data_IF_825370652874
#
_entry.id   IF_825370652874
#
_cell.length_a   1.000
_cell.length_b   1.000
_cell.length_c   1.000
_cell.angle_alpha   90.00
_cell.angle_beta   90.00
_cell.angle_gamma   90.00
#
_symmetry.space_group_name_H-M   'P 1'
#
loop_
_entity.id
_entity.type
_entity.pdbx_description
1 polymer ?
#
# COMPACT_ATOMS: atom_id res chain seq x y z
N UNK A 1 12.17 3.29 17.99
CA UNK A 1 12.99 3.11 16.95
C UNK A 1 12.41 3.72 15.55
N UNK A 2 12.96 4.21 14.82
CA UNK A 2 12.27 4.72 13.13
C UNK A 2 12.54 3.30 12.52
N UNK A 3 11.49 2.82 11.59
CA UNK A 3 11.90 1.71 10.45
C UNK A 3 12.25 2.74 9.04
N UNK A 4 13.52 1.97 8.49
CA UNK A 4 13.58 2.50 6.89
C UNK A 4 13.31 1.54 6.29
N UNK A 5 12.17 1.76 5.52
CA UNK A 5 11.16 1.18 4.63
C UNK A 5 11.85 1.75 3.08
N UNK A 6 11.77 0.02 2.49
CA UNK A 6 11.70 0.56 0.93
C UNK A 6 10.51 -0.24 0.52
N UNK A 7 10.07 0.82 -0.63
CA UNK A 7 8.77 0.99 -1.62
C UNK A 7 9.18 -0.11 -2.67
N UNK A 8 8.57 -1.25 -2.61
CA UNK A 8 8.75 -2.12 -4.00
C UNK A 8 7.47 -1.73 -4.78
N UNK A 9 8.03 -1.34 -6.12
CA UNK A 9 7.40 -0.53 -7.29
C UNK A 9 8.04 0.23 -7.47
N UNK A 10 6.99 1.57 -8.56
CA UNK A 10 7.37 2.35 -9.31
C UNK A 10 6.83 3.83 -8.94
N UNK A 11 7.03 4.70 -9.61
CA UNK A 11 6.63 5.81 -9.32
C UNK A 11 4.98 6.58 -9.20
N UNK A 12 4.21 5.26 -9.92
CA UNK A 12 2.75 5.56 -10.08
C UNK A 12 1.85 5.59 -9.03
N UNK A 13 2.52 4.40 -8.06
CA UNK A 13 2.12 3.83 -6.74
C UNK A 13 2.23 4.46 -5.86
N UNK A 14 4.15 3.76 -6.16
CA UNK A 14 4.94 3.76 -4.64
C UNK A 14 5.17 5.28 -4.71
N UNK A 15 5.30 6.10 -5.56
CA UNK A 15 5.40 7.79 -5.15
C UNK A 15 4.82 8.19 -3.83
N UNK A 16 3.09 8.27 -4.28
CA UNK A 16 2.25 8.29 -3.49
C UNK A 16 2.02 7.97 -2.02
N UNK A 17 2.65 6.32 -1.96
CA UNK A 17 2.96 5.80 -0.95
C UNK A 17 4.09 6.61 -0.01
N UNK A 18 5.15 6.78 -0.63
CA UNK A 18 6.17 7.77 -0.27
C UNK A 18 6.12 9.03 0.53
N UNK A 19 5.56 9.48 -0.59
CA UNK A 19 4.75 11.69 -0.28
C UNK A 19 3.57 11.00 0.85
N UNK A 20 3.10 10.40 1.41
CA UNK A 20 2.32 10.21 2.58
C UNK A 20 3.45 10.13 3.88
N UNK A 21 4.35 9.19 4.01
CA UNK A 21 5.30 8.88 4.92
C UNK A 21 6.17 10.37 5.14
N UNK A 22 6.45 10.99 4.39
CA UNK A 22 7.07 12.15 4.29
C UNK A 22 5.99 13.00 4.81
N UNK A 23 5.14 13.07 4.27
CA UNK A 23 3.69 14.14 4.76
C UNK A 23 3.61 13.88 6.55
N UNK A 24 3.54 12.50 6.90
CA UNK A 24 3.42 12.37 8.19
C UNK A 24 5.01 12.65 8.98
N UNK A 25 5.91 12.47 8.74
CA UNK A 25 7.16 13.00 9.00
C UNK A 25 7.51 14.43 9.27
N UNK A 26 7.17 15.17 8.13
CA UNK A 26 7.05 16.97 8.13
C UNK A 26 6.06 17.57 8.59
N UNK A 27 5.01 17.07 8.27
CA UNK A 27 3.46 18.17 9.06
C UNK A 27 3.43 17.52 10.48
N UNK A 28 3.40 16.07 10.42
CA UNK A 28 2.66 15.63 12.17
C UNK A 28 3.91 15.22 13.05
N UNK A 29 5.33 15.01 12.45
CA UNK A 29 6.06 14.76 13.29
C UNK A 29 6.08 13.23 13.68
N UNK A 30 5.58 12.63 12.62
CA UNK A 30 5.68 10.73 13.02
C UNK A 30 6.88 10.33 12.06
N UNK A 31 7.68 10.00 13.53
CA UNK A 31 9.05 9.42 12.80
C UNK A 31 9.04 8.24 12.79
N UNK A 32 8.09 7.19 12.96
CA UNK A 32 7.54 5.33 13.03
C UNK A 32 8.58 4.97 11.52
N UNK A 33 8.22 5.92 10.30
CA UNK A 33 8.95 5.46 9.12
C UNK A 33 9.46 6.13 8.52
N UNK A 34 10.68 5.82 7.86
CA UNK A 34 11.56 7.21 6.85
C UNK A 34 11.51 5.91 5.18
N UNK A 35 11.32 6.72 4.22
CA UNK A 35 11.80 6.27 2.84
C UNK A 35 13.23 6.12 2.81
N UNK A 36 13.44 4.96 2.66
CA UNK A 36 15.07 4.49 2.41
C UNK A 36 15.52 4.88 0.79
N UNK A 37 14.56 4.13 -0.15
CA UNK A 37 14.41 4.40 -1.52
C UNK A 37 13.46 3.24 -1.82
N UNK A 38 13.65 3.07 -3.44
CA UNK A 38 12.68 1.88 -3.95
C UNK A 38 13.58 0.63 -4.71
N UNK A 39 13.14 -0.44 -4.69
CA UNK A 39 13.11 -1.59 -5.70
C UNK A 39 12.62 -1.25 -6.63
N UNK A 40 12.73 -1.53 -8.07
CA UNK A 40 11.97 -1.21 -9.28
C UNK A 40 13.16 -1.84 -10.31
N UNK A 41 12.98 -2.99 -10.94
CA UNK A 41 13.60 -3.77 -12.18
C UNK A 41 13.64 -2.72 -13.35
N UNK A 42 12.62 -1.52 -13.36
CA UNK A 42 12.90 -0.92 -14.79
C UNK A 42 13.56 0.19 -14.54
N UNK A 43 13.95 1.21 -13.35
CA UNK A 43 14.38 1.87 -13.34
C UNK A 43 15.78 1.89 -12.21
N UNK A 44 16.40 0.98 -12.50
CA UNK A 44 17.74 1.08 -12.01
C UNK A 44 19.01 2.42 -12.08
N UNK A 45 19.47 2.30 -11.03
CA UNK A 45 20.68 3.60 -11.35
C UNK A 45 19.73 5.11 -11.60
N UNK A 46 18.26 5.15 -11.11
CA UNK A 46 17.74 6.17 -11.28
C UNK A 46 16.75 6.95 -9.78
N UNK A 47 16.10 8.07 -10.07
CA UNK A 47 15.85 8.46 -8.25
C UNK A 47 14.40 7.96 -8.96
N UNK A 48 13.20 8.08 -7.87
CA UNK A 48 11.95 8.15 -7.70
C UNK A 48 11.55 9.16 -7.20
N UNK A 49 11.04 10.38 -7.35
CA UNK A 49 10.42 11.64 -6.44
C UNK A 49 11.69 11.97 -5.53
N UNK A 50 13.07 12.00 -6.14
CA UNK A 50 14.23 11.96 -5.19
C UNK A 50 15.38 11.15 -4.29
N UNK A 51 14.19 9.77 -4.16
CA UNK A 51 14.61 8.37 -3.49
C UNK A 51 14.99 7.85 -4.60
N UNK A 52 16.36 7.57 -4.26
CA UNK A 52 16.91 6.13 -4.80
C UNK A 52 16.44 5.20 -4.86
N UNK A 53 16.80 4.31 -6.31
CA UNK A 53 16.18 3.02 -6.99
C UNK A 53 17.20 2.51 -6.55
N UNK A 54 17.58 1.43 -5.26
CA UNK A 54 18.26 0.78 -4.65
C UNK A 54 18.85 -0.86 -5.52
N UNK A 55 18.42 -0.88 -6.00
CA UNK A 55 18.03 -2.43 -6.94
C UNK A 55 16.83 -3.02 -7.77
N UNK A 56 17.10 -3.84 -8.08
CA UNK A 56 15.80 -4.47 -8.40
C UNK A 56 15.12 -5.59 -7.29
N UNK A 57 13.81 -6.31 -8.02
CA UNK A 57 12.94 -6.34 -6.78
C UNK A 57 14.12 -8.07 -5.98
N UNK A 58 14.66 -8.50 -7.16
CA UNK A 58 15.80 -9.58 -5.95
C UNK A 58 16.56 -9.33 -5.29
N UNK A 59 16.55 -8.24 -4.76
CA UNK A 59 17.27 -7.44 -3.53
C UNK A 59 16.76 -7.82 -2.42
N UNK A 60 15.20 -8.02 -2.45
CA UNK A 60 14.56 -8.21 -1.40
C UNK A 60 15.05 -8.79 -0.15
N UNK A 61 15.62 -10.04 -0.33
CA UNK A 61 16.21 -10.63 0.59
C UNK A 61 17.25 -10.25 1.17
N UNK A 62 18.54 -9.40 0.67
CA UNK A 62 20.15 -8.82 0.92
C UNK A 62 19.17 -7.50 1.93
N UNK A 63 18.31 -6.75 1.96
CA UNK A 63 17.58 -5.62 2.21
C UNK A 63 17.06 -6.20 3.67
N UNK A 64 16.35 -7.38 3.64
CA UNK A 64 15.54 -7.90 4.55
C UNK A 64 16.80 -8.67 5.77
N UNK A 65 17.99 -8.61 5.31
CA UNK A 65 18.67 -9.31 6.04
C UNK A 65 19.69 -7.94 6.90
N UNK A 66 19.63 -6.84 5.85
CA UNK A 66 19.72 -5.38 6.57
C UNK A 66 18.97 -4.73 7.50
N UNK A 67 17.98 -5.31 7.91
CA UNK A 67 17.06 -4.71 8.77
C UNK A 67 15.91 -4.19 8.23
N UNK A 68 16.18 -3.57 6.90
CA UNK A 68 15.24 -2.79 6.38
C UNK A 68 13.98 -3.30 6.22
N UNK A 69 12.74 -2.78 5.89
CA UNK A 69 11.28 -3.30 5.84
C UNK A 69 10.38 -2.48 4.58
N UNK A 70 9.53 -2.83 3.85
CA UNK A 70 9.09 -3.21 3.28
C UNK A 70 7.65 -2.49 2.73
N UNK A 71 7.32 -1.89 1.99
CA UNK A 71 5.54 -1.46 1.03
C UNK A 71 6.06 -2.38 -0.43
N UNK A 72 4.88 -2.92 -0.13
CA UNK A 72 4.67 -3.52 -1.50
C UNK A 72 3.81 -2.77 -2.31
N UNK A 73 4.13 -2.14 -3.42
CA UNK A 73 3.37 -0.87 -4.52
C UNK A 73 3.02 -1.63 -5.90
N UNK A 74 3.24 -2.51 -6.17
CA UNK A 74 3.14 -2.93 -7.27
C UNK A 74 1.79 -3.77 -7.46
N UNK A 75 0.27 -3.20 -8.16
CA UNK A 75 -0.94 -3.71 -8.98
C UNK A 75 -0.85 -3.24 -10.31
N UNK A 76 -0.99 -4.72 -11.10
CA UNK A 76 -0.94 -4.43 -12.37
C UNK A 76 -2.46 -4.63 -13.24
N UNK A 77 -3.16 -3.56 -13.39
CA UNK A 77 -4.39 -2.94 -13.72
C UNK A 77 -4.89 -3.72 -14.76
N UNK A 78 -5.70 -4.63 -14.79
CA UNK A 78 -6.11 -5.55 -15.68
C UNK A 78 -5.16 -6.88 -16.15
N UNK A 79 -4.20 -6.73 -15.35
CA UNK A 79 -3.46 -7.96 -15.01
C UNK A 79 -2.98 -8.70 -14.17
N UNK A 80 -4.65 -9.35 -12.87
CA UNK A 80 -4.04 -9.73 -11.59
C UNK A 80 -3.55 -10.64 -11.37
N UNK A 81 -3.38 -11.81 -12.33
CA UNK A 81 -2.79 -12.49 -12.37
C UNK A 81 -1.56 -12.33 -11.93
N UNK A 82 -0.89 -11.37 -12.88
CA UNK A 82 0.56 -11.44 -13.01
C UNK A 82 0.99 -10.13 -11.95
N UNK A 83 -0.01 -9.73 -10.87
CA UNK A 83 0.13 -8.97 -9.30
C UNK A 83 0.56 -9.62 -8.78
N UNK A 84 -0.80 -10.96 -8.76
CA UNK A 84 -0.02 -12.31 -7.08
C UNK A 84 1.01 -12.58 -7.93
N UNK A 85 1.32 -13.66 -8.76
CA UNK A 85 2.27 -14.18 -9.22
C UNK A 85 3.79 -13.47 -8.87
N UNK A 86 4.03 -11.93 -9.32
CA UNK A 86 5.16 -11.06 -8.82
C UNK A 86 5.25 -10.92 -7.58
N UNK A 87 4.00 -10.36 -6.48
CA UNK A 87 4.26 -10.70 -5.13
C UNK A 87 5.04 -12.20 -4.79
N UNK A 88 4.11 -12.99 -5.12
CA UNK A 88 4.98 -14.48 -5.12
C UNK A 88 6.32 -14.88 -5.26
N UNK A 89 7.11 -14.60 -6.23
CA UNK A 89 8.16 -14.15 -6.92
C UNK A 89 9.37 -13.24 -6.16
N UNK A 90 8.62 -12.10 -5.66
CA UNK A 90 9.47 -11.06 -4.72
C UNK A 90 9.37 -11.55 -3.49
N UNK A 91 8.51 -12.23 -3.05
CA UNK A 91 8.95 -13.08 -1.42
C UNK A 91 9.54 -11.97 -0.31
N UNK A 92 7.97 -11.34 -0.15
CA UNK A 92 8.53 -10.22 1.22
C UNK A 92 8.21 -10.97 2.26
N UNK A 93 9.29 -11.08 3.45
CA UNK A 93 9.01 -11.34 4.63
C UNK A 93 7.74 -10.65 5.36
N UNK A 94 6.74 -11.92 5.65
CA UNK A 94 5.47 -10.90 6.13
C UNK A 94 5.71 -10.19 7.10
N UNK A 95 6.50 -9.92 8.21
CA UNK A 95 6.53 -9.75 9.48
C UNK A 95 7.83 -8.69 9.25
N UNK A 96 8.21 -8.14 8.15
CA UNK A 96 8.65 -6.85 7.79
C UNK A 96 7.85 -5.74 6.64
N UNK A 97 6.55 -6.12 6.32
CA UNK A 97 6.18 -5.65 5.94
C UNK A 97 5.24 -4.52 6.61
N UNK A 98 5.61 -3.17 6.40
CA UNK A 98 4.68 -2.40 7.26
C UNK A 98 3.52 -1.75 6.54
N UNK A 99 2.62 -1.19 7.51
CA UNK A 99 1.43 -0.61 7.25
C UNK A 99 1.46 1.15 6.64
N UNK A 100 1.40 2.22 6.06
CA UNK A 100 1.09 2.57 5.60
C UNK A 100 0.13 3.54 5.73
N UNK A 101 -0.25 4.46 6.80
CA UNK A 101 -1.73 4.96 6.77
C UNK A 101 -1.34 6.93 6.92
N UNK A 102 -1.95 7.65 5.83
CA UNK A 102 -1.58 8.86 6.25
C UNK A 102 -2.43 9.43 7.40
N UNK A 103 -1.96 10.29 7.88
CA UNK A 103 -2.71 11.34 8.87
C UNK A 103 -4.02 12.18 8.67
N UNK A 104 -4.23 12.03 7.24
CA UNK A 104 -5.42 13.09 7.29
C UNK A 104 -6.39 11.52 6.29
N UNK A 105 -5.77 10.18 6.75
CA UNK A 105 -7.03 9.26 6.62
C UNK A 105 -8.14 8.81 7.96
N UNK A 106 -8.90 8.88 7.43
CA UNK A 106 -9.80 8.24 8.55
C UNK A 106 -10.12 6.99 8.37
N UNK A 107 -9.58 6.09 9.58
CA UNK A 107 -9.16 4.46 10.11
C UNK A 107 -10.41 4.39 11.25
N UNK A 108 -11.10 3.85 10.80
CA UNK A 108 -11.96 3.11 12.75
C UNK A 108 -11.13 2.54 13.21
N UNK A 109 -11.13 2.81 14.84
CA UNK A 109 -10.12 2.21 15.64
C UNK A 109 -10.35 0.55 15.88
N UNK A 110 -11.87 0.30 15.22
CA UNK A 110 -11.90 -1.17 15.16
C UNK A 110 -11.64 -1.96 13.85
N UNK A 111 -11.47 -0.88 13.21
CA UNK A 111 -10.86 -1.70 11.44
C UNK A 111 -9.57 -2.47 11.57
N UNK A 112 -9.17 -3.68 10.17
CA UNK A 112 -8.19 -4.33 10.72
C UNK A 112 -7.53 -3.93 9.23
N UNK A 113 -6.42 -3.71 9.67
CA UNK A 113 -5.13 -3.81 8.38
C UNK A 113 -4.03 -4.38 8.57
N UNK A 114 -4.07 -5.86 7.63
CA UNK A 114 -3.23 -6.45 7.55
C UNK A 114 -2.13 -6.07 7.05
N UNK A 115 -0.62 -6.56 7.06
CA UNK A 115 0.25 -6.11 6.84
C UNK A 115 0.58 -5.73 5.09
N UNK A 116 1.17 -4.09 5.10
CA UNK A 116 1.56 -4.00 4.13
C UNK A 116 0.63 -3.16 3.66
N UNK A 117 -0.74 -3.48 4.24
CA UNK A 117 -2.33 -2.36 3.41
C UNK A 117 -1.50 -0.78 3.46
N UNK A 118 -1.68 -0.25 2.76
CA UNK A 118 -1.99 1.15 2.84
C UNK A 118 -3.11 2.38 2.58
N UNK A 119 -3.47 2.92 3.39
CA UNK A 119 -4.21 3.93 3.48
C UNK A 119 -3.95 5.69 3.31
N UNK A 120 -3.99 6.27 1.48
CA UNK A 120 -3.66 7.43 1.25
C UNK A 120 -4.64 8.23 1.59
N UNK A 121 -3.91 9.69 1.61
CA UNK A 121 -4.69 11.32 1.52
C UNK A 121 -6.43 10.99 1.96
N UNK A 122 -7.04 11.24 2.35
CA UNK A 122 -8.53 11.34 2.65
C UNK A 122 -8.94 10.02 2.54
N UNK A 123 -8.68 8.73 2.42
CA UNK A 123 -8.88 7.50 2.39
C UNK A 123 -9.59 7.12 3.86
N UNK A 124 -11.15 6.81 3.33
CA UNK A 124 -12.11 5.97 5.05
C UNK A 124 -12.15 4.90 4.88
N UNK A 125 -12.02 4.51 5.66
CA UNK A 125 -11.94 2.83 6.48
C UNK A 125 -13.39 2.60 7.34
N UNK A 126 -14.11 2.12 7.59
CA UNK A 126 -15.21 2.07 8.54
C UNK A 126 -15.00 1.40 9.21
N UNK A 127 -15.77 1.27 10.52
CA UNK A 127 -16.01 0.26 11.51
C UNK A 127 -16.16 -1.01 10.94
N UNK A 128 -15.37 -1.89 11.64
CA UNK A 128 -15.32 -3.27 11.06
C UNK A 128 -14.57 -3.99 9.96
N UNK A 129 -14.51 -2.98 9.76
CA UNK A 129 -13.83 -2.98 7.83
C UNK A 129 -12.58 -3.93 8.12
N UNK A 130 -12.18 -4.73 7.10
CA UNK A 130 -11.25 -5.47 6.96
C UNK A 130 -10.11 -4.91 5.54
N UNK A 131 -9.27 -4.22 5.80
CA UNK A 131 -8.10 -4.42 4.61
C UNK A 131 -7.28 -5.51 4.53
N UNK A 132 -7.02 -6.03 3.59
CA UNK A 132 -6.46 -7.54 3.01
C UNK A 132 -4.79 -6.94 3.01
N UNK A 133 -3.96 -8.24 3.43
CA UNK A 133 -2.01 -7.42 3.06
C UNK A 133 -1.53 -7.04 2.24
N UNK A 134 -0.94 -6.03 1.70
CA UNK A 134 -0.86 -5.64 0.58
C UNK A 134 -1.79 -4.66 -0.50
N UNK A 135 -2.86 -4.44 0.07
CA UNK A 135 -3.76 -3.58 -0.22
C UNK A 135 -3.91 -2.53 -0.04
N UNK A 136 -3.86 -1.35 -1.07
CA UNK A 136 -3.58 0.07 -1.18
C UNK A 136 -5.60 0.40 -1.43
N UNK A 137 -5.67 1.20 -0.31
CA UNK A 137 -6.77 2.40 -0.43
C UNK A 137 -6.14 3.72 -0.69
N UNK A 138 -6.62 4.07 -2.13
CA UNK A 138 -5.71 5.26 -2.45
C UNK A 138 -6.69 6.58 -2.18
N UNK A 139 -6.37 7.54 -2.08
CA UNK A 139 -6.58 9.00 -1.76
C UNK A 139 -7.89 9.26 -2.39
N UNK A 140 -9.08 9.58 -1.45
CA UNK A 140 -10.28 9.37 -1.60
C UNK A 140 -11.37 8.24 -1.58
N UNK A 141 -10.97 7.43 -1.53
CA UNK A 141 -11.15 6.09 -1.63
C UNK A 141 -12.40 5.97 -0.47
N UNK A 142 -13.24 5.49 -0.65
CA UNK A 142 -14.29 5.22 0.59
C UNK A 142 -14.43 3.55 0.96
N UNK A 143 -14.41 2.92 1.76
CA UNK A 143 -15.05 1.58 2.29
C UNK A 143 -15.55 1.43 3.45
N UNK A 144 -16.63 1.10 3.58
CA UNK A 144 -17.75 1.30 4.44
C UNK A 144 -17.54 0.44 5.11
N UNK A 145 -18.21 0.30 6.31
CA UNK A 145 -18.05 -0.12 7.44
C UNK A 145 -18.60 -1.97 7.36
N UNK A 146 -17.95 -2.61 7.95
CA UNK A 146 -17.94 -4.30 7.89
C UNK A 146 -17.88 -4.88 6.27
N UNK A 147 -16.68 -3.89 5.78
CA UNK A 147 -16.46 -4.68 4.57
C UNK A 147 -15.21 -5.13 4.63
N UNK A 148 -15.06 -6.39 3.79
CA UNK A 148 -13.45 -7.26 3.63
C UNK A 148 -13.90 -6.75 2.38
N UNK A 149 -12.19 -6.35 2.10
CA UNK A 149 -11.28 -6.03 1.07
C UNK A 149 -10.29 -7.32 1.12
N UNK A 150 -9.98 -8.05 0.05
CA UNK A 150 -9.07 -9.15 0.04
C UNK A 150 -7.64 -8.49 -0.30
N UNK A 151 -6.64 -9.43 -0.44
CA UNK A 151 -5.15 -8.70 -0.21
C UNK A 151 -4.41 -8.57 -1.81
N UNK A 152 -3.73 -8.07 -1.92
CA UNK A 152 -3.51 -7.22 -3.19
C UNK A 152 -4.25 -6.29 -3.79
N UNK A 153 -5.20 -5.93 -3.37
CA UNK A 153 -6.56 -5.42 -3.95
C UNK A 153 -6.00 -4.23 -4.04
N UNK A 154 -6.94 -3.39 -4.77
CA UNK A 154 -6.39 -1.76 -5.27
C UNK A 154 -7.59 -1.21 -5.18
N UNK A 155 -8.16 0.10 -4.14
CA UNK A 155 -9.26 0.73 -4.19
C UNK A 155 -8.87 2.12 -4.89
N UNK A 156 -9.23 2.20 -6.02
CA UNK A 156 -8.88 3.40 -6.70
C UNK A 156 -9.10 4.64 -6.45
N UNK A 157 -8.73 5.79 -6.40
CA UNK A 157 -9.12 7.32 -6.39
C UNK A 157 -10.32 7.58 -6.04
N UNK A 158 -10.77 8.19 -5.32
CA UNK A 158 -12.00 8.11 -5.07
C UNK A 158 -13.42 7.49 -5.72
N UNK A 159 -12.82 6.09 -5.22
CA UNK A 159 -14.27 4.77 -5.61
C UNK A 159 -14.70 4.54 -3.99
N UNK A 160 -15.90 4.32 -4.21
CA UNK A 160 -17.01 4.45 -2.98
C UNK A 160 -17.06 2.31 -3.43
N UNK A 161 -16.59 2.21 -1.99
CA UNK A 161 -17.14 0.40 -1.88
C UNK A 161 -18.33 0.65 -0.35
N UNK A 162 -18.87 0.18 -0.63
CA UNK A 162 -20.33 0.21 0.50
C UNK A 162 -20.26 -0.50 1.79
N UNK A 163 -21.07 -0.97 2.19
CA UNK A 163 -20.97 -1.79 3.77
C UNK A 163 -21.03 -2.88 3.38
N UNK A 164 -20.87 -3.78 4.62
CA UNK A 164 -21.14 -5.16 4.20
C UNK A 164 -20.88 -5.87 2.92
N UNK A 165 -20.08 -5.51 1.97
CA UNK A 165 -19.66 -5.87 0.94
C UNK A 165 -18.10 -7.02 0.97
N UNK A 166 -18.16 -7.88 0.31
CA UNK A 166 -17.09 -8.62 0.17
C UNK A 166 -15.96 -8.78 -1.11
N UNK A 167 -15.04 -7.49 -1.28
CA UNK A 167 -13.94 -7.90 -2.46
C UNK A 167 -12.93 -8.97 -2.16
N UNK A 168 -12.90 -9.62 -3.40
CA UNK A 168 -12.00 -11.10 -3.25
C UNK A 168 -10.88 -10.41 -3.21
N UNK A 169 -9.57 -11.22 -3.14
CA UNK A 169 -8.43 -10.86 -3.81
C UNK A 169 -7.87 -10.51 -4.57
N UNK A 170 -6.74 -9.67 -5.10
CA UNK A 170 -6.51 -8.99 -6.16
C UNK A 170 -7.37 -8.17 -7.23
N UNK A 171 -8.01 -7.77 -6.34
CA UNK A 171 -9.19 -7.12 -7.19
C UNK A 171 -8.83 -5.47 -7.32
N UNK A 172 -9.51 -5.02 -8.47
CA UNK A 172 -8.80 -3.85 -8.98
C UNK A 172 -10.76 -2.93 -8.64
N UNK A 173 -10.67 -1.91 -7.55
CA UNK A 173 -12.06 -0.94 -7.99
C UNK A 173 -11.62 0.42 -8.40
N UNK A 174 -11.93 0.80 -9.78
CA UNK A 174 -11.38 1.78 -10.30
C UNK A 174 -11.56 3.30 -10.15
N UNK A 175 -11.24 4.62 -10.72
CA UNK A 175 -11.49 5.28 -10.39
C UNK A 175 -12.96 5.68 -10.11
N UNK A 176 -13.62 6.53 -9.20
CA UNK A 176 -14.96 6.92 -9.36
C UNK A 176 -16.20 5.69 -9.70
N UNK A 177 -15.62 4.36 -9.12
CA UNK A 177 -16.34 3.36 -9.11
C UNK A 177 -16.96 3.05 -7.92
N UNK A 178 -18.82 2.64 -7.94
CA UNK A 178 -18.99 2.76 -7.10
C UNK A 178 -19.81 1.06 -6.74
N UNK A 179 -19.27 0.23 -5.54
CA UNK A 179 -19.47 -0.86 -5.15
C UNK A 179 -20.53 -0.68 -4.39
N UNK A 180 -21.70 -1.33 -4.65
CA UNK A 180 -23.10 -1.10 -3.45
C UNK A 180 -23.47 -2.82 -2.77
N UNK A 181 -24.31 -2.42 -1.57
CA UNK A 181 -24.94 -3.33 -0.93
C UNK A 181 -26.29 -4.09 -1.91
N UNK A 182 -26.15 -5.04 -1.57
CA UNK A 182 -27.65 -5.45 -2.46
C UNK A 182 -28.64 -5.39 -1.22
#
# INVERSE_FOLDING_TARGET
MTKKVIIIGGEGKGGPIAAVIEDNRHTFGDMSLEVAGFLNDMELGKTIHNFPVLGGTKEVARFADDGYHFVYAIHMLGRNYKTEDLFHQVNVPQELLVNVVSKRAFVAHNAVLKPGSCVLVNGYVGAGAEIGACTLVASHAFVGHDTVVGPLSHMAICCVVGSRIHIGKVADVGINATVIEK
#
